data_IF_175639432752
#
_entry.id   IF_175639432752
#
_cell.length_a   1.000
_cell.length_b   1.000
_cell.length_c   1.000
_cell.angle_alpha   90.00
_cell.angle_beta   90.00
_cell.angle_gamma   90.00
#
_symmetry.space_group_name_H-M   'P 1'
#
loop_
_entity.id
_entity.type
_entity.pdbx_description
1 polymer ?
#
# COMPACT_ATOMS: atom_id res chain seq x y z
N UNK A 1 -8.61 -1.34 10.33
CA UNK A 1 -8.51 -2.87 9.43
C UNK A 1 -9.66 -2.87 9.11
N UNK A 2 -10.50 -2.81 9.12
CA UNK A 2 -11.58 -3.00 7.97
C UNK A 2 -11.83 -2.20 6.64
N UNK A 3 -11.59 -0.86 6.75
CA UNK A 3 -11.48 0.17 5.45
C UNK A 3 -10.35 -0.42 4.92
N UNK A 4 -9.23 -0.65 5.45
CA UNK A 4 -8.04 -0.94 4.66
C UNK A 4 -8.41 -2.47 3.65
N UNK A 5 -8.99 -3.31 4.10
CA UNK A 5 -9.51 -4.68 3.75
C UNK A 5 -9.85 -4.39 2.55
N UNK A 6 -11.21 -3.30 2.44
CA UNK A 6 -11.91 -3.10 1.53
C UNK A 6 -11.28 -2.03 0.43
N UNK A 7 -10.28 -1.35 0.48
CA UNK A 7 -9.59 -0.57 0.05
C UNK A 7 -8.49 -1.18 -1.56
N UNK A 8 -7.83 -2.49 -0.62
CA UNK A 8 -6.97 -3.03 -1.01
C UNK A 8 -7.25 -4.28 -2.13
N UNK A 9 -6.56 -4.35 -2.89
CA UNK A 9 -6.83 -5.55 -3.58
C UNK A 9 -6.01 -6.85 -2.59
N UNK A 10 -4.95 -6.94 -1.79
CA UNK A 10 -5.12 -7.82 -0.73
C UNK A 10 -4.36 -7.06 0.71
N UNK A 11 -4.13 -7.43 1.69
CA UNK A 11 -3.89 -6.73 3.10
C UNK A 11 -3.50 -7.75 3.59
N UNK A 12 -2.44 -8.26 4.03
CA UNK A 12 -1.79 -9.33 4.84
C UNK A 12 -2.56 -8.76 6.53
N UNK A 13 -1.97 -10.03 7.93
CA UNK A 13 -2.54 -8.93 8.85
C UNK A 13 -0.98 -8.31 9.38
N UNK A 14 -1.77 -7.60 10.54
CA UNK A 14 -0.74 -6.41 11.24
C UNK A 14 -0.23 -5.44 10.40
N UNK A 15 -0.21 -4.95 9.21
CA UNK A 15 -0.36 -4.13 8.59
C UNK A 15 -0.87 -3.26 8.89
N UNK A 16 0.24 -1.16 9.06
CA UNK A 16 -0.31 -0.48 9.61
C UNK A 16 0.35 0.63 8.13
N UNK A 17 -0.72 2.13 8.03
CA UNK A 17 -0.36 2.41 7.02
C UNK A 17 -0.54 4.10 7.53
N UNK A 18 0.51 5.07 7.94
CA UNK A 18 0.33 6.53 8.60
C UNK A 18 -0.53 6.93 7.39
N UNK A 19 -1.68 7.70 7.90
CA UNK A 19 -1.99 8.90 6.55
C UNK A 19 -1.31 9.91 6.45
N UNK A 20 -1.46 10.48 5.81
CA UNK A 20 -2.39 10.20 4.14
C UNK A 20 -1.77 9.45 3.33
N UNK A 21 -2.85 8.43 3.13
CA UNK A 21 -1.85 7.50 1.53
C UNK A 21 -2.96 8.05 0.35
N UNK A 22 -1.78 7.99 -1.12
CA UNK A 22 -2.26 8.58 -2.29
C UNK A 22 -2.26 7.29 -3.20
N UNK A 23 -3.86 7.05 -3.71
CA UNK A 23 -3.40 6.03 -4.51
C UNK A 23 -4.43 6.03 -6.13
N UNK A 24 -4.39 5.93 -7.42
CA UNK A 24 -4.44 6.52 -8.44
C UNK A 24 -5.76 5.79 -8.27
N UNK A 25 -6.17 3.98 -8.11
CA UNK A 25 -6.96 3.46 -8.09
C UNK A 25 -7.33 2.94 -6.50
N UNK A 26 -7.15 3.80 -5.68
CA UNK A 26 -7.48 3.44 -4.24
C UNK A 26 -7.21 2.38 -3.83
N UNK A 27 -5.98 1.25 -4.39
CA UNK A 27 -5.74 0.63 -3.77
C UNK A 27 -5.83 -0.89 -4.21
N UNK A 28 -6.59 -0.69 -5.38
CA UNK A 28 -7.44 -2.29 -6.03
C UNK A 28 -6.29 -2.97 -6.83
N UNK A 29 -5.17 -2.34 -6.82
CA UNK A 29 -4.06 -3.32 -7.46
C UNK A 29 -3.13 -3.35 -6.79
N UNK A 30 -3.33 -2.80 -5.43
CA UNK A 30 -2.36 -3.03 -4.25
C UNK A 30 -2.24 -4.36 -3.76
N UNK A 31 -1.21 -5.26 -3.66
CA UNK A 31 -1.24 -6.41 -3.15
C UNK A 31 -0.17 -6.68 -1.48
N UNK A 32 0.04 -6.55 -0.54
CA UNK A 32 0.32 -6.19 0.60
C UNK A 32 0.67 -7.65 1.38
N UNK A 33 1.53 -7.57 1.48
CA UNK A 33 1.92 -9.19 2.83
C UNK A 33 1.86 -8.83 3.75
N UNK A 34 2.12 -9.67 5.16
CA UNK A 34 1.81 -9.68 6.61
C UNK A 34 2.52 -8.49 6.84
N UNK A 35 2.63 -7.88 8.05
CA UNK A 35 3.76 -6.90 8.72
C UNK A 35 4.09 -5.88 8.21
N UNK A 36 3.37 -5.00 7.07
CA UNK A 36 3.82 -3.88 6.27
C UNK A 36 4.00 -2.59 7.52
N UNK A 37 5.07 -2.06 7.27
CA UNK A 37 4.82 -0.22 7.66
C UNK A 37 4.96 0.09 6.84
N UNK A 38 3.72 1.68 6.45
CA UNK A 38 4.03 2.71 6.09
C UNK A 38 3.91 3.90 6.67
N UNK A 39 4.93 4.31 6.47
CA UNK A 39 4.91 5.98 7.69
C UNK A 39 4.76 6.94 6.38
N UNK A 40 4.74 8.06 6.58
CA UNK A 40 3.17 8.89 6.26
C UNK A 40 4.18 9.35 4.47
N UNK A 41 2.98 9.68 3.89
CA UNK A 41 3.03 10.60 2.44
C UNK A 41 3.08 9.07 1.37
N UNK A 42 2.62 7.64 1.56
CA UNK A 42 2.86 6.71 0.79
C UNK A 42 1.95 6.76 -0.84
N UNK A 43 2.49 7.13 -1.12
CA UNK A 43 1.93 7.15 -2.65
C UNK A 43 2.07 5.85 -3.78
N UNK A 44 0.66 5.21 -3.79
CA UNK A 44 1.07 4.03 -5.28
C UNK A 44 0.41 4.57 -6.25
N UNK A 45 1.18 4.57 -7.65
CA UNK A 45 0.82 5.07 -8.70
C UNK A 45 0.32 3.13 -9.43
N UNK A 46 -0.84 2.90 -8.86
CA UNK A 46 -1.36 1.48 -8.65
C UNK A 46 -2.02 1.30 -10.08
N UNK A 47 -1.72 2.02 -11.27
CA UNK A 47 -2.04 1.60 -12.79
C UNK A 47 -2.31 0.31 -13.43
N UNK A 48 -1.37 -0.26 -12.66
CA UNK A 48 -0.95 -1.85 -12.53
C UNK A 48 -0.83 -2.46 -11.45
N UNK A 49 -0.44 -3.79 -11.14
CA UNK A 49 -0.17 -4.75 -10.26
C UNK A 49 0.93 -4.06 -8.98
N UNK A 50 0.92 -3.85 -7.74
CA UNK A 50 2.12 -3.73 -6.52
C UNK A 50 2.14 -5.12 -6.02
N UNK A 51 3.46 -5.32 -5.79
CA UNK A 51 3.61 -6.70 -5.28
C UNK A 51 4.48 -6.08 -4.17
N UNK A 52 3.92 -6.09 -2.76
CA UNK A 52 4.73 -5.72 -1.44
C UNK A 52 5.14 -7.16 -0.18
N UNK A 53 5.83 -7.45 -0.39
CA UNK A 53 6.22 -8.94 0.54
C UNK A 53 6.53 -8.49 2.09
N UNK A 54 6.53 -9.42 2.57
CA UNK A 54 6.17 -9.79 4.21
C UNK A 54 7.00 -8.82 4.75
N UNK A 55 7.06 -8.11 6.01
CA UNK A 55 7.83 -7.49 6.96
C UNK A 55 8.63 -6.14 6.31
N UNK A 56 8.44 -5.46 5.18
CA UNK A 56 8.43 -4.54 4.27
C UNK A 56 8.56 -3.56 5.14
N UNK A 57 9.52 -2.54 4.99
CA UNK A 57 9.08 -0.83 5.46
C UNK A 57 9.03 0.17 4.94
N UNK A 58 8.25 1.11 4.18
CA UNK A 58 8.43 1.78 3.71
C UNK A 58 8.55 3.47 4.54
N UNK A 59 9.64 3.98 4.12
CA UNK A 59 9.98 5.65 4.78
C UNK A 59 8.85 6.79 4.55
N UNK A 60 9.12 7.49 4.92
CA UNK A 60 8.46 8.85 4.87
C UNK A 60 8.72 8.92 3.41
N UNK A 61 7.51 9.56 2.41
CA UNK A 61 7.05 10.39 0.72
C UNK A 61 8.11 9.32 0.03
N UNK A 62 7.36 7.73 0.63
CA UNK A 62 8.15 7.04 -0.68
C UNK A 62 7.17 6.92 -2.19
N UNK A 63 7.06 6.91 -3.20
CA UNK A 63 6.69 6.67 -4.10
C UNK A 63 6.83 5.44 -4.70
N UNK A 64 6.04 5.00 -5.06
CA UNK A 64 6.21 3.53 -5.52
C UNK A 64 5.00 3.39 -7.12
N UNK A 65 5.51 3.44 -8.22
CA UNK A 65 5.23 3.53 -9.47
C UNK A 65 4.89 2.69 -10.67
N UNK A 66 4.12 1.99 -10.96
CA UNK A 66 4.04 1.48 -12.27
C UNK A 66 3.98 2.78 -13.08
N UNK A 67 4.35 1.80 -14.22
CA UNK A 67 4.41 2.40 -16.03
C UNK A 67 3.12 2.15 -16.27
N UNK A 68 2.48 3.67 -17.07
CA UNK A 68 1.26 3.52 -18.00
C UNK A 68 1.72 2.82 -19.08
#
# INVERSE_FOLDING_TARGET
MAMLREMFAEIGENCYIEPPFHANWGGRHVHFGKNIYANFNLTMVDDTHIYVGDYTMFGPNVTVATAA
#
